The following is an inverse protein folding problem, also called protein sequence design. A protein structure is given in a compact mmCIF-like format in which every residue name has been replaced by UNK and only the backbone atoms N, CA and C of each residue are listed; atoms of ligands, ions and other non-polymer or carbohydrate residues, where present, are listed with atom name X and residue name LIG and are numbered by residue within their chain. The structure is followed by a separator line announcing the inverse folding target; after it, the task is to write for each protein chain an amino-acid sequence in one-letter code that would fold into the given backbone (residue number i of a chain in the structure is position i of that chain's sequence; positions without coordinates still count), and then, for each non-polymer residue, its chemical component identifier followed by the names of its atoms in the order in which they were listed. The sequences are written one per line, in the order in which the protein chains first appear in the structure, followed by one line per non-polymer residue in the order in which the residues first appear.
data_IF_682717253593
#
_entry.id   IF_682717253593
#
_cell.length_a   1.000
_cell.length_b   1.000
_cell.length_c   1.000
_cell.angle_alpha   90.00
_cell.angle_beta   90.00
_cell.angle_gamma   90.00
#
_symmetry.space_group_name_H-M   'P 1'
#
loop_
_entity.id
_entity.type
_entity.pdbx_description
1 polymer ?
#
# COMPACT_ATOMS: atom_id res chain seq x y z
N UNK A 1 14.98 -7.63 -24.93
CA UNK A 1 14.98 -7.94 -23.00
C UNK A 1 16.35 -7.56 -22.49
N UNK A 2 16.61 -6.80 -21.44
CA UNK A 2 18.28 -6.39 -21.29
C UNK A 2 18.50 -7.01 -20.06
N UNK A 3 17.46 -7.77 -19.41
CA UNK A 3 18.14 -8.67 -17.96
C UNK A 3 17.25 -10.24 -18.30
N UNK A 4 17.26 -11.01 -19.08
CA UNK A 4 16.41 -12.37 -19.16
C UNK A 4 17.04 -13.52 -18.31
N UNK A 5 17.63 -13.31 -17.26
CA UNK A 5 17.81 -14.02 -16.19
C UNK A 5 16.72 -14.48 -15.13
N UNK A 6 16.17 -12.85 -14.73
CA UNK A 6 15.11 -12.43 -13.49
C UNK A 6 14.07 -13.22 -14.14
N UNK A 7 13.39 -13.69 -12.88
CA UNK A 7 11.61 -14.18 -13.29
C UNK A 7 11.08 -13.02 -13.22
N UNK A 8 10.13 -12.84 -13.76
CA UNK A 8 9.16 -12.04 -14.16
C UNK A 8 8.46 -11.65 -12.30
N UNK A 9 8.16 -12.61 -11.68
CA UNK A 9 7.87 -12.42 -10.49
C UNK A 9 8.90 -12.33 -9.49
N UNK A 10 10.15 -11.81 -9.79
CA UNK A 10 11.01 -11.05 -8.89
C UNK A 10 11.39 -10.03 -9.49
N UNK A 11 10.64 -9.83 -10.61
CA UNK A 11 11.17 -8.29 -11.69
C UNK A 11 10.27 -7.27 -11.20
N UNK A 12 9.13 -8.12 -10.99
CA UNK A 12 8.13 -7.10 -10.51
C UNK A 12 7.71 -6.71 -9.09
N UNK A 13 8.68 -7.43 -8.04
CA UNK A 13 9.05 -6.99 -6.18
C UNK A 13 10.14 -6.44 -5.77
N UNK A 14 11.29 -6.51 -7.09
CA UNK A 14 12.36 -5.72 -7.12
C UNK A 14 11.70 -4.57 -7.37
N UNK A 15 10.85 -3.99 -8.46
CA UNK A 15 10.76 -2.96 -9.03
C UNK A 15 9.88 -1.98 -8.24
N UNK A 16 9.02 -3.05 -7.47
CA UNK A 16 8.05 -2.20 -6.41
C UNK A 16 9.04 -1.90 -5.04
N UNK A 17 10.19 -2.45 -4.64
CA UNK A 17 10.82 -2.05 -3.85
C UNK A 17 12.08 -1.10 -4.52
N UNK A 18 12.48 -0.71 -5.29
CA UNK A 18 12.96 0.49 -5.72
C UNK A 18 12.05 1.04 -6.04
N UNK A 19 10.81 1.35 -6.47
CA UNK A 19 9.71 2.18 -6.79
C UNK A 19 9.61 2.96 -5.15
N UNK A 20 9.50 2.12 -4.33
CA UNK A 20 8.91 2.75 -2.77
C UNK A 20 10.48 3.59 -2.49
N UNK A 21 11.71 2.93 -2.61
CA UNK A 21 12.55 3.50 -1.97
C UNK A 21 13.27 5.05 -3.30
N UNK A 22 12.65 5.34 -3.83
CA UNK A 22 13.42 6.09 -4.98
C UNK A 22 12.00 7.29 -4.95
N UNK A 23 10.82 6.92 -4.50
CA UNK A 23 9.78 7.46 -3.73
C UNK A 23 9.73 8.27 -2.46
N UNK A 24 10.57 7.89 -2.31
CA UNK A 24 11.86 8.61 -0.30
C UNK A 24 10.93 7.81 0.53
N UNK A 25 10.51 6.32 0.49
CA UNK A 25 10.00 5.68 0.90
C UNK A 25 11.06 4.90 2.16
N UNK A 26 10.68 3.52 3.31
CA UNK A 26 11.99 3.16 3.89
C UNK A 26 12.30 2.16 2.83
N UNK A 27 13.88 1.79 3.19
CA UNK A 27 14.12 0.78 2.65
C UNK A 27 13.75 0.23 3.12
N UNK A 28 13.04 -1.42 1.72
CA UNK A 28 12.62 -2.44 2.22
C UNK A 28 14.22 -3.96 1.60
N UNK A 29 14.37 -4.74 2.14
CA UNK A 29 15.07 -5.54 2.10
C UNK A 29 14.21 -6.85 0.75
N UNK A 30 15.05 -7.20 0.22
CA UNK A 30 15.02 -8.04 -1.07
C UNK A 30 15.78 -8.92 -0.86
N UNK A 31 15.07 -10.53 -1.38
CA UNK A 31 15.59 -11.82 -1.94
C UNK A 31 15.04 -12.36 -2.90
N UNK A 32 15.67 -13.21 -4.03
CA UNK A 32 14.88 -13.52 -5.28
C UNK A 32 14.76 -15.29 -4.41
N UNK A 33 14.10 -15.49 -5.68
CA UNK A 33 14.08 -16.96 -5.48
C UNK A 33 12.61 -17.28 -5.87
N UNK A 34 11.62 -16.51 -6.26
CA UNK A 34 10.55 -16.60 -7.04
C UNK A 34 10.24 -17.40 -8.14
N UNK A 35 9.20 -18.41 -8.34
CA UNK A 35 9.04 -18.93 -10.02
C UNK A 35 8.15 -18.49 -10.40
N UNK A 36 8.31 -18.15 -11.74
CA UNK A 36 6.80 -17.64 -12.77
C UNK A 36 6.44 -19.04 -13.12
N UNK A 37 4.77 -18.84 -12.86
CA UNK A 37 4.02 -19.61 -13.47
C UNK A 37 2.98 -19.71 -14.22
N UNK A 38 2.30 -20.17 -14.88
CA UNK A 38 1.28 -20.01 -15.99
C UNK A 38 0.24 -20.16 -15.43
N UNK A 39 -0.94 -19.46 -16.34
CA UNK A 39 -2.43 -19.15 -15.70
C UNK A 39 -3.03 -20.69 -14.91
N UNK A 40 -2.69 -21.56 -14.94
CA UNK A 40 -3.09 -22.62 -14.01
C UNK A 40 -2.91 -22.42 -12.90
N UNK A 41 -2.07 -21.84 -12.03
CA UNK A 41 -1.61 -21.30 -10.62
C UNK A 41 -2.55 -19.63 -10.30
N UNK A 42 -3.34 -18.99 -11.21
CA UNK A 42 -3.98 -18.26 -11.09
C UNK A 42 -5.06 -18.36 -10.04
N UNK A 43 -5.02 -17.76 -9.11
CA UNK A 43 -6.24 -17.49 -8.16
C UNK A 43 -7.65 -16.73 -8.76
N UNK A 44 -8.54 -17.46 -8.07
CA UNK A 44 -10.25 -17.09 -8.46
C UNK A 44 -10.52 -15.98 -7.89
N UNK A 45 -11.20 -15.20 -8.91
CA UNK A 45 -11.40 -13.68 -8.44
C UNK A 45 -12.43 -13.66 -7.16
N UNK A 46 -12.15 -12.31 -6.87
CA UNK A 46 -13.05 -11.65 -5.43
C UNK A 46 -12.16 -11.90 -4.30
N UNK A 47 -10.60 -12.36 -4.53
CA UNK A 47 -9.91 -12.54 -3.58
C UNK A 47 -9.07 -11.30 -3.49
N UNK A 48 -9.00 -9.87 -3.97
CA UNK A 48 -8.93 -8.56 -3.96
C UNK A 48 -10.04 -7.51 -3.30
N UNK A 49 -9.08 -6.34 -2.41
CA UNK A 49 -10.47 -5.73 -1.74
C UNK A 49 -11.28 -4.66 -2.66
N UNK A 50 -12.43 -4.87 -2.47
CA UNK A 50 -13.61 -3.67 -2.98
C UNK A 50 -13.53 -2.44 -2.02
N UNK A 51 -12.94 -1.59 -2.57
CA UNK A 51 -12.83 -0.15 -2.40
C UNK A 51 -14.27 0.43 -1.68
N UNK A 52 -15.02 0.02 -1.78
CA UNK A 52 -16.69 0.32 -1.55
C UNK A 52 -17.32 -0.37 0.06
N UNK A 53 -16.29 -1.58 0.08
CA UNK A 53 -16.94 -2.15 1.33
C UNK A 53 -16.32 -1.72 2.86
N UNK A 54 -16.60 -2.46 4.08
CA UNK A 54 -16.07 -1.78 5.38
C UNK A 54 -14.96 -2.50 6.24
N UNK A 55 -14.93 -1.92 7.68
CA UNK A 55 -13.82 -2.70 8.23
C UNK A 55 -13.70 -4.62 8.33
N UNK A 56 -15.05 -5.17 7.73
CA UNK A 56 -14.83 -6.28 8.35
C UNK A 56 -14.40 -7.39 7.06
N UNK A 57 -14.56 -6.47 5.85
CA UNK A 57 -14.07 -6.68 4.78
C UNK A 57 -12.69 -6.90 4.63
N UNK A 58 -12.12 -5.70 5.33
CA UNK A 58 -10.56 -5.11 5.37
C UNK A 58 -9.88 -6.99 5.79
N UNK A 59 -10.43 -6.73 7.26
CA UNK A 59 -10.09 -8.07 8.15
C UNK A 59 -10.20 -9.47 7.14
N UNK A 60 -11.21 -9.45 6.81
CA UNK A 60 -11.63 -10.66 6.05
C UNK A 60 -10.91 -11.27 5.03
N UNK A 61 -10.52 -10.14 4.30
CA UNK A 61 -9.26 -10.28 2.99
C UNK A 61 -7.79 -10.32 3.42
N UNK A 62 -7.24 -9.47 4.14
CA UNK A 62 -5.78 -9.23 4.85
C UNK A 62 -5.49 -10.34 6.46
N UNK A 63 -6.76 -10.79 6.93
CA UNK A 63 -6.63 -11.93 8.04
C UNK A 63 -6.08 -13.01 7.33
N UNK A 64 -6.96 -13.31 5.69
CA UNK A 64 -7.02 -14.12 5.03
C UNK A 64 -5.10 -14.46 4.79
N UNK A 65 -4.57 -13.51 4.13
CA UNK A 65 -3.44 -13.59 4.52
C UNK A 65 -2.37 -13.61 5.95
N UNK A 66 -2.86 -13.44 6.30
CA UNK A 66 -2.22 -13.62 7.84
C UNK A 66 -2.28 -12.46 8.72
N UNK A 67 -2.54 -11.38 8.49
CA UNK A 67 -1.56 -9.47 8.20
C UNK A 67 -3.58 -9.45 9.96
N UNK A 68 -2.70 -8.78 10.97
CA UNK A 68 -3.21 -8.14 11.83
C UNK A 68 -4.05 -6.26 11.60
N UNK A 69 -4.87 -5.97 12.54
CA UNK A 69 -5.55 -4.88 12.39
C UNK A 69 -4.52 -3.61 12.04
N UNK A 70 -3.08 -3.97 12.29
CA UNK A 70 -1.67 -2.76 12.76
C UNK A 70 -1.47 -2.88 11.16
N UNK A 71 -0.91 -4.32 10.76
CA UNK A 71 -0.51 -4.18 9.86
C UNK A 71 -1.43 -3.56 8.48
N UNK A 72 -2.50 -4.17 8.38
CA UNK A 72 -3.20 -3.69 7.32
C UNK A 72 -3.58 -2.13 7.48
N UNK A 73 -3.52 -1.27 8.74
CA UNK A 73 -3.52 -0.02 8.92
C UNK A 73 -1.97 0.51 7.73
N UNK A 74 -0.63 -0.31 8.09
CA UNK A 74 0.47 0.13 7.43
C UNK A 74 0.56 0.01 6.27
N UNK A 75 0.08 -1.31 5.44
CA UNK A 75 -0.39 -1.13 4.39
C UNK A 75 -1.08 -0.28 3.08
N UNK A 76 -2.21 0.18 4.14
CA UNK A 76 -3.08 1.09 3.47
C UNK A 76 -2.19 2.39 3.41
N UNK A 77 -1.34 2.84 4.14
CA UNK A 77 -0.17 4.23 3.77
C UNK A 77 0.56 4.01 2.47
N UNK A 78 0.37 3.51 1.55
CA UNK A 78 0.94 2.94 0.38
C UNK A 78 0.23 4.15 -0.65
N UNK A 79 -1.52 4.59 -0.33
CA UNK A 79 -1.90 5.10 -1.07
C UNK A 79 -1.91 6.73 -0.71
N UNK A 80 -0.60 6.85 0.09
CA UNK A 80 0.07 8.12 -0.03
C UNK A 80 0.84 7.89 -1.18
N UNK A 81 0.82 7.36 -2.02
CA UNK A 81 1.46 7.48 -3.75
C UNK A 81 0.22 7.02 -4.63
N UNK A 82 0.47 8.14 -5.54
CA UNK A 82 -0.40 7.82 -7.06
C UNK A 82 -1.42 7.90 -6.71
N UNK A 83 -2.83 7.75 -7.29
CA UNK A 83 -3.77 8.03 -7.75
C UNK A 83 -5.16 6.98 -7.93
N UNK A 84 -6.30 7.31 -7.64
CA UNK A 84 -7.09 6.30 -8.65
C UNK A 84 -7.16 7.00 -9.92
N UNK A 85 -7.79 6.50 -11.23
CA UNK A 85 -8.33 5.96 -12.56
C UNK A 85 -9.84 5.70 -13.04
N UNK A 86 -10.25 6.39 -13.54
CA UNK A 86 -11.99 6.13 -13.90
C UNK A 86 -12.49 5.04 -14.52
N UNK A 87 -11.62 4.80 -15.38
CA UNK A 87 -10.78 3.82 -16.36
C UNK A 87 -10.67 2.78 -16.28
N UNK A 88 -10.01 2.39 -14.99
CA UNK A 88 -9.47 1.25 -13.86
C UNK A 88 -10.08 0.74 -13.12
N UNK A 89 -10.53 1.96 -12.23
CA UNK A 89 -11.22 1.55 -10.44
C UNK A 89 -12.68 1.88 -10.97
N UNK A 90 -13.03 2.91 -11.46
CA UNK A 90 -14.38 3.75 -11.83
C UNK A 90 -14.23 5.19 -10.47
N UNK A 91 -13.04 5.09 -9.74
CA UNK A 91 -12.59 6.16 -8.41
C UNK A 91 -12.01 7.34 -9.36
N UNK A 92 -12.01 8.10 -8.72
CA UNK A 92 -10.54 9.32 -9.29
C UNK A 92 -10.52 10.42 -8.50
N UNK A 93 -8.89 10.65 -8.68
CA UNK A 93 -7.72 11.52 -7.89
C UNK A 93 -7.13 11.32 -6.86
N UNK A 94 -5.98 11.64 -6.62
CA UNK A 94 -5.04 11.46 -5.61
C UNK A 94 -5.40 11.42 -3.98
N UNK A 95 -4.71 10.59 -3.45
CA UNK A 95 -5.40 10.81 -1.74
C UNK A 95 -4.36 12.23 -1.55
N UNK A 96 -3.26 12.14 -1.74
CA UNK A 96 -2.14 13.23 -1.39
C UNK A 96 -1.67 14.72 -2.46
N UNK A 97 -1.41 15.41 -1.55
CA UNK A 97 -0.45 16.56 -2.67
C UNK A 97 0.52 16.23 -3.50
N UNK A 98 1.07 15.21 -2.98
CA UNK A 98 2.64 14.55 -3.29
C UNK A 98 2.44 13.37 -3.26
N UNK A 99 2.04 13.06 -4.93
CA UNK A 99 1.77 11.47 -5.12
C UNK A 99 2.61 10.95 -5.75
N UNK A 100 4.19 11.12 -5.38
CA UNK A 100 4.85 10.84 -5.72
C UNK A 100 6.05 10.51 -4.69
N UNK A 101 5.85 11.14 -3.87
CA UNK A 101 6.66 10.92 -2.34
C UNK A 101 5.86 10.06 -1.17
N UNK A 102 6.23 8.95 -0.73
CA UNK A 102 5.68 8.23 0.04
C UNK A 102 5.63 8.80 1.55
N UNK A 103 5.18 9.41 2.19
CA UNK A 103 4.78 9.99 3.45
C UNK A 103 3.95 9.63 4.28
N UNK A 104 4.14 9.96 5.95
CA UNK A 104 2.63 9.70 6.66
C UNK A 104 1.80 10.63 6.44
N UNK A 105 1.96 11.63 5.53
CA UNK A 105 0.51 12.74 5.06
C UNK A 105 -0.60 12.01 4.47
N UNK A 106 -0.78 10.90 4.44
CA UNK A 106 -2.08 10.14 3.92
C UNK A 106 -2.90 9.59 5.06
N UNK A 107 -1.96 9.50 6.15
CA UNK A 107 -2.54 9.38 7.50
C UNK A 107 -2.83 10.88 8.34
N UNK A 108 -2.27 12.13 8.41
CA UNK A 108 -2.59 13.18 8.53
C UNK A 108 -3.99 13.40 7.90
N UNK A 109 -3.48 14.19 6.33
CA UNK A 109 -4.86 14.07 5.67
C UNK A 109 -6.39 13.60 6.54
N UNK A 110 -6.52 11.84 6.39
CA UNK A 110 -7.15 11.68 6.52
C UNK A 110 -8.01 11.68 8.20
N UNK A 111 -7.11 12.42 8.90
CA UNK A 111 -7.58 12.64 10.32
C UNK A 111 -7.76 14.17 10.43
N UNK A 112 -7.42 15.26 9.54
CA UNK A 112 -7.09 16.04 9.69
C UNK A 112 -7.97 17.32 8.64
N UNK A 113 -8.51 16.88 7.66
CA UNK A 113 -9.02 17.21 6.60
C UNK A 113 -10.50 16.95 6.90
N UNK A 114 -11.55 17.91 6.33
CA UNK A 114 -12.90 17.75 6.52
C UNK A 114 -13.17 16.91 4.77
N UNK A 115 -13.94 15.39 5.39
CA UNK A 115 -14.05 14.99 4.13
C UNK A 115 -15.66 14.74 3.90
N UNK A 116 -16.35 15.06 2.80
CA UNK A 116 -17.61 15.08 2.16
C UNK A 116 -17.91 14.06 0.62
N UNK A 117 -19.24 13.42 0.48
CA UNK A 117 -19.44 12.72 -0.61
C UNK A 117 -19.06 13.39 -1.28
N UNK A 118 -18.47 12.91 -2.39
CA UNK A 118 -18.23 13.83 -3.93
C UNK A 118 -19.77 13.10 -4.70
N UNK A 119 -20.61 14.56 -5.47
CA UNK A 119 -21.39 14.72 -6.07
C UNK A 119 -20.71 14.10 -7.15
N UNK A 120 -21.15 13.06 -8.11
CA UNK A 120 -20.48 12.96 -9.65
C UNK A 120 -21.12 11.32 -9.83
N UNK A 121 -21.15 10.74 -11.01
CA UNK A 121 -21.52 10.14 -11.49
C UNK A 121 -20.84 8.59 -11.50
N UNK A 122 -19.84 8.92 -10.72
CA UNK A 122 -19.02 7.47 -10.78
C UNK A 122 -19.15 6.59 -8.79
N UNK A 123 -18.83 5.85 -8.54
CA UNK A 123 -18.92 5.53 -7.23
C UNK A 123 -18.43 5.95 -6.05
N UNK A 124 -18.72 5.86 -5.05
CA UNK A 124 -19.21 6.49 -3.79
C UNK A 124 -17.89 6.53 -3.16
N UNK A 125 -17.63 8.00 -3.28
CA UNK A 125 -16.30 8.53 -2.80
C UNK A 125 -16.30 10.09 -2.21
N UNK A 126 -15.17 9.71 -1.25
CA UNK A 126 -15.16 11.43 -0.63
C UNK A 126 -14.21 12.17 -1.47
N UNK A 127 -14.25 13.43 -1.46
CA UNK A 127 -13.65 14.94 -1.59
C UNK A 127 -13.24 15.55 -0.53
N UNK A 128 -12.42 16.29 -0.10
CA UNK A 128 -11.81 17.41 0.67
C UNK A 128 -13.07 18.60 0.22
N UNK A 129 -13.31 18.91 1.18
CA UNK A 129 -14.15 19.57 1.54
C UNK A 129 -13.60 21.14 0.58
N UNK A 130 -12.16 21.34 1.45
CA UNK A 130 -11.57 23.07 1.12
C UNK A 130 -11.03 23.16 -0.01
N UNK A 131 -10.86 22.33 -0.95
CA UNK A 131 -10.00 22.54 -2.11
C UNK A 131 -10.82 21.55 -3.11
N UNK A 132 -11.20 20.40 -2.80
CA UNK A 132 -11.83 19.69 -4.14
C UNK A 132 -11.22 18.85 -4.49
N UNK A 133 -9.77 18.65 -4.07
CA UNK A 133 -8.71 17.90 -4.95
C UNK A 133 -7.86 16.34 -4.34
N UNK A 134 -8.57 16.26 -3.53
CA UNK A 134 -7.96 15.34 -2.71
C UNK A 134 -9.11 13.93 -2.65
N UNK A 135 -8.92 12.84 -2.63
CA UNK A 135 -10.14 12.14 -2.41
C UNK A 135 -9.34 10.95 -1.18
N UNK A 136 -10.93 10.12 -1.10
CA UNK A 136 -10.68 9.14 0.07
C UNK A 136 -11.79 8.22 -0.70
N UNK A 137 -11.21 6.98 -0.21
CA UNK A 137 -12.13 5.40 -0.29
C UNK A 137 -13.21 5.39 0.53
N UNK A 138 -14.01 4.40 0.58
CA UNK A 138 -14.94 4.19 1.70
C UNK A 138 -13.82 3.72 2.88
N UNK A 139 -13.66 2.61 2.15
CA UNK A 139 -12.07 1.37 2.71
C UNK A 139 -11.21 2.66 3.36
N UNK A 140 -10.68 3.22 2.91
CA UNK A 140 -9.68 4.63 3.30
C UNK A 140 -10.48 4.97 5.09
N UNK A 141 -11.83 5.72 4.49
CA UNK A 141 -12.35 6.10 5.56
C UNK A 141 -12.52 5.20 6.90
N UNK A 142 -13.17 4.10 6.68
CA UNK A 142 -13.10 3.19 7.76
C UNK A 142 -11.88 3.01 8.62
N UNK A 143 -10.48 3.51 8.61
CA UNK A 143 -9.61 3.34 9.37
C UNK A 143 -9.34 4.39 10.22
N UNK A 144 -10.25 5.36 10.09
CA UNK A 144 -10.54 6.51 11.19
C UNK A 144 -11.49 6.45 12.27
N UNK A 145 -12.89 5.26 11.66
CA UNK A 145 -13.64 5.07 12.40
C UNK A 145 -14.08 4.02 13.00
N UNK A 146 -13.35 2.42 12.73
CA UNK A 146 -12.86 1.78 13.39
C UNK A 146 -11.72 1.62 14.76
N UNK A 147 -12.60 1.71 15.88
CA UNK A 147 -11.75 1.71 17.40
C UNK A 147 -9.78 1.05 17.01
N UNK A 148 -9.85 0.09 16.61
CA UNK A 148 -8.89 -0.44 16.07
C UNK A 148 -7.89 -0.17 15.54
N UNK A 149 -8.36 0.17 14.17
CA UNK A 149 -7.73 0.89 12.96
C UNK A 149 -7.07 2.44 13.87
N UNK A 150 -8.06 3.19 14.09
CA UNK A 150 -7.92 4.50 14.69
C UNK A 150 -6.77 4.64 15.33
N UNK A 151 -6.11 4.15 16.14
CA UNK A 151 -5.14 4.19 17.16
C UNK A 151 -4.07 4.01 16.44
N UNK A 152 -3.90 3.20 15.56
CA UNK A 152 -2.56 3.10 14.19
C UNK A 152 -2.62 4.32 13.28
N UNK A 153 -3.69 4.64 12.57
CA UNK A 153 -4.15 5.79 12.20
C UNK A 153 -2.80 6.65 12.69
N UNK A 154 -3.50 7.58 14.10
CA UNK A 154 -3.43 8.29 14.81
C UNK A 154 -1.75 8.17 15.10
N UNK A 155 -1.38 7.01 15.59
CA UNK A 155 0.39 6.80 15.79
C UNK A 155 1.14 7.18 14.19
N UNK A 156 0.41 6.67 13.39
CA UNK A 156 1.21 7.33 12.04
C UNK A 156 1.02 8.50 11.53
N UNK A 157 0.28 9.34 11.61
CA UNK A 157 -0.14 10.79 11.64
C UNK A 157 1.20 11.35 12.45
N UNK A 158 1.53 10.84 13.55
CA UNK A 158 2.17 11.63 14.42
C UNK A 158 4.12 11.31 14.10
N UNK A 159 4.20 10.35 13.84
CA UNK A 159 5.30 9.22 13.73
C UNK A 159 5.12 9.00 12.38
N UNK A 160 6.25 9.62 11.57
CA UNK A 160 6.88 9.04 10.28
C UNK A 160 7.55 7.74 10.60
N UNK A 161 8.41 7.57 11.16
CA UNK A 161 9.51 6.48 11.11
C UNK A 161 9.05 5.16 11.77
N UNK A 162 7.96 5.59 13.07
CA UNK A 162 6.91 4.28 13.03
C UNK A 162 5.97 3.69 12.28
N UNK A 163 5.97 4.76 11.34
CA UNK A 163 5.09 4.13 9.70
C UNK A 163 5.64 3.43 9.08
N UNK A 164 6.93 4.17 8.53
CA UNK A 164 8.21 3.64 8.12
C UNK A 164 8.74 2.24 7.94
N UNK A 165 9.06 2.34 9.50
CA UNK A 165 9.26 1.01 10.23
C UNK A 165 8.19 -0.36 10.05
N UNK A 166 7.01 0.08 10.14
CA UNK A 166 6.15 -1.14 10.44
C UNK A 166 5.58 -0.85 8.83
N UNK A 167 5.40 -0.33 7.71
CA UNK A 167 5.25 -0.22 6.63
C UNK A 167 6.52 -1.18 5.65
N UNK A 168 7.68 -0.93 6.03
CA UNK A 168 8.95 -1.78 5.50
C UNK A 168 8.88 -2.98 6.13
N UNK A 169 8.52 -3.34 7.31
CA UNK A 169 8.48 -5.30 7.74
C UNK A 169 6.93 -5.58 6.75
N UNK A 170 5.70 -4.68 7.15
CA UNK A 170 4.69 -5.82 6.37
C UNK A 170 5.10 -6.05 5.16
N UNK A 171 5.54 -5.03 4.11
CA UNK A 171 5.49 -4.73 3.13
C UNK A 171 6.63 -5.99 2.80
N UNK A 172 8.01 -6.02 3.09
CA UNK A 172 8.51 -7.63 3.17
C UNK A 172 7.72 -8.66 2.88
N UNK A 173 7.18 -8.43 4.77
CA UNK A 173 6.06 -10.05 4.73
C UNK A 173 5.34 -10.06 3.26
N UNK A 174 4.55 -9.33 2.90
CA UNK A 174 3.66 -9.20 1.62
C UNK A 174 4.29 -9.77 0.81
N UNK A 175 5.39 -9.45 0.41
CA UNK A 175 6.11 -9.34 -0.89
C UNK A 175 7.00 -10.95 -0.79
N UNK A 176 7.50 -11.54 0.09
CA UNK A 176 7.72 -12.70 0.80
C UNK A 176 6.42 -14.04 1.26
N UNK A 177 5.03 -13.69 1.18
CA UNK A 177 4.17 -14.56 0.98
C UNK A 177 4.19 -15.85 0.31
N UNK A 178 4.24 -17.11 0.91
CA UNK A 178 4.07 -18.06 -0.45
C UNK A 178 5.82 -18.62 -1.22
N UNK A 179 6.05 -17.61 -1.24
CA UNK A 179 7.98 -17.95 -1.69
C UNK A 179 8.31 -19.20 -0.79
N UNK A 180 8.78 -20.22 -1.92
CA UNK A 180 9.53 -21.48 -1.56
C UNK A 180 11.07 -21.19 -1.58
N UNK A 181 11.60 -20.58 -0.41
CA UNK A 181 12.95 -19.73 -0.61
C UNK A 181 13.51 -21.10 -0.27
N UNK A 182 14.68 -21.28 -0.78
CA UNK A 182 15.85 -21.86 -0.63
C UNK A 182 17.08 -21.78 0.30
N UNK A 183 17.19 -20.27 0.25
CA UNK A 183 18.24 -19.93 0.99
C UNK A 183 17.75 -19.11 2.39
N UNK A 184 18.31 -18.40 3.79
CA UNK A 184 17.95 -18.39 3.90
C UNK A 184 17.45 -16.65 4.37
N UNK A 185 16.88 -16.20 5.43
CA UNK A 185 16.66 -14.52 5.50
C UNK A 185 18.23 -14.24 5.67
N UNK A 186 19.28 -14.57 6.17
CA UNK A 186 20.43 -13.68 5.45
C UNK A 186 20.72 -14.01 4.59
N UNK A 187 20.52 -14.20 3.69
CA UNK A 187 20.40 -14.29 1.94
C UNK A 187 19.50 -12.44 1.32
N UNK A 188 18.65 -11.78 2.54
CA UNK A 188 18.21 -10.66 1.87
C UNK A 188 19.40 -9.42 2.15
N UNK A 189 19.23 -8.65 1.22
CA UNK A 189 19.94 -7.29 0.81
C UNK A 189 19.10 -6.33 0.70
N UNK A 190 19.79 -5.65 0.58
CA UNK A 190 18.82 -3.56 0.74
C UNK A 190 19.53 -2.69 -0.52
N UNK A 191 18.84 -2.34 -1.28
CA UNK A 191 19.77 -1.72 -2.22
C UNK A 191 19.48 -0.27 -1.55
N UNK A 192 20.96 0.14 -1.95
CA UNK A 192 20.60 2.07 -2.10
C UNK A 192 19.71 2.56 -3.08
N UNK A 193 19.13 3.75 -2.80
CA UNK A 193 18.59 4.50 -3.24
C UNK A 193 19.74 5.67 -3.61
N UNK A 194 18.65 6.44 -4.89
CA UNK A 194 19.25 7.86 -5.20
C UNK A 194 19.30 9.00 -4.22
N UNK A 195 18.98 8.56 -2.91
CA UNK A 195 19.13 9.81 -2.17
C UNK A 195 20.02 9.29 -0.58
N UNK A 196 20.83 7.82 -0.86
CA UNK A 196 21.46 7.37 0.26
C UNK A 196 23.13 8.08 -0.19
N UNK A 197 22.95 8.65 -0.98
CA UNK A 197 24.72 8.83 -2.12
C UNK A 197 24.64 10.46 -1.80
N UNK A 198 23.83 11.10 -1.85
CA UNK A 198 23.73 12.42 -0.92
C UNK A 198 24.09 12.79 0.42
#
# INVERSE_FOLDING_TARGET
EQFPWITYSDLWILSGVCAIQEMQGPHIPFRPGRVDRDVSFCTPDGRLPDASKEQKHLRAIFGRMGFNDQEIVALSGAHALGRCHTDRSGYDGPWTFSPTTLTNDYYKLLLEEKWAWKKWDGPKQYEDVKTKSLMMLPTDMVLIKDKSFKQYVEKYAKDNDAFFKDFSDVVLRLFELGVPFTQGEDARWTFKSSFDEK
#
